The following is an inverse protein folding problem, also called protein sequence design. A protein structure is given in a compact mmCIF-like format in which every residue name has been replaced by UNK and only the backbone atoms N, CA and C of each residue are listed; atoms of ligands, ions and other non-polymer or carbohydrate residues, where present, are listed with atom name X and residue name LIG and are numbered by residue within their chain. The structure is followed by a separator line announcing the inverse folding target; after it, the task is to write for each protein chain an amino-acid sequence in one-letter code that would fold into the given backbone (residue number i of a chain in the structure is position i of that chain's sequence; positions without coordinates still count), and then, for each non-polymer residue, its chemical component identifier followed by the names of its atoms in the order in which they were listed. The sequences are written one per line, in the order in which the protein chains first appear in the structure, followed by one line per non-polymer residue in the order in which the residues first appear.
data_IF_336717837647
#
_entry.id   IF_336717837647
#
_cell.length_a   1.000
_cell.length_b   1.000
_cell.length_c   1.000
_cell.angle_alpha   90.00
_cell.angle_beta   90.00
_cell.angle_gamma   90.00
#
_symmetry.space_group_name_H-M   'P 1'
#
loop_
_entity.id
_entity.type
_entity.pdbx_description
1 polymer ?
#
# COMPACT_ATOMS: atom_id res chain seq x y z
N UNK A 1 -11.01 1.90 -8.20
CA UNK A 1 -12.48 1.04 -7.87
C UNK A 1 -12.69 -0.60 -7.82
N UNK A 2 -12.10 -1.15 -9.22
CA UNK A 2 -12.24 -2.52 -9.33
C UNK A 2 -10.81 -3.20 -8.41
N UNK A 3 -9.64 -2.30 -8.97
CA UNK A 3 -8.26 -2.93 -7.71
C UNK A 3 -9.16 -2.85 -6.43
N UNK A 4 -9.57 -2.03 -5.83
CA UNK A 4 -10.11 -2.27 -4.51
C UNK A 4 -10.94 -3.14 -4.15
N UNK A 5 -12.02 -3.11 -4.86
CA UNK A 5 -13.02 -4.44 -5.11
C UNK A 5 -12.44 -5.95 -5.06
N UNK A 6 -11.37 -5.93 -5.84
CA UNK A 6 -10.21 -7.00 -5.94
C UNK A 6 -9.39 -7.11 -4.80
N UNK A 7 -8.97 -6.27 -4.09
CA UNK A 7 -8.13 -6.99 -3.04
C UNK A 7 -8.68 -6.97 -1.81
N UNK A 8 -10.42 -6.62 -1.22
CA UNK A 8 -10.82 -7.26 -0.22
C UNK A 8 -11.55 -8.77 -0.67
N UNK A 9 -12.15 -8.92 -2.37
CA UNK A 9 -12.71 -10.24 -2.74
C UNK A 9 -11.23 -11.38 -2.78
N UNK A 10 -10.01 -11.14 -3.59
CA UNK A 10 -8.98 -11.98 -3.74
C UNK A 10 -7.60 -11.09 -3.08
N UNK A 11 -7.44 -10.86 -1.81
CA UNK A 11 -5.61 -10.08 -1.86
C UNK A 11 -4.71 -10.91 -2.08
N UNK A 12 -4.70 -12.49 -1.91
CA UNK A 12 -3.38 -12.97 -2.68
C UNK A 12 -3.39 -13.34 -4.10
N UNK A 13 -4.02 -12.16 -4.82
CA UNK A 13 -3.85 -12.38 -6.32
C UNK A 13 -2.69 -11.16 -6.50
N UNK A 14 -2.20 -10.71 -5.81
CA UNK A 14 -1.40 -9.18 -5.98
C UNK A 14 -0.06 -9.57 -5.40
N UNK A 15 1.10 -9.23 -5.85
CA UNK A 15 1.88 -9.37 -5.65
C UNK A 15 2.94 -7.83 -5.69
N UNK A 16 2.54 -7.16 -6.26
CA UNK A 16 3.17 -5.51 -6.66
C UNK A 16 2.41 -4.55 -7.57
N UNK A 17 1.73 -3.47 -6.65
CA UNK A 17 0.83 -2.76 -7.24
C UNK A 17 1.38 -1.75 -7.47
N UNK A 18 1.48 -1.15 -8.49
CA UNK A 18 2.16 0.43 -8.73
C UNK A 18 0.50 1.37 -9.01
N UNK A 19 0.38 2.62 -8.48
CA UNK A 19 -0.49 3.09 -8.71
C UNK A 19 0.02 4.80 -8.55
N UNK A 20 -0.92 5.75 -8.40
CA UNK A 20 -1.12 7.49 -8.13
C UNK A 20 -0.74 7.57 -6.98
N UNK A 21 -0.20 8.46 -6.56
CA UNK A 21 -0.56 9.23 -5.07
C UNK A 21 -1.36 8.95 -3.94
N UNK A 22 -2.40 9.61 -4.94
CA UNK A 22 -3.68 9.41 -4.29
C UNK A 22 -4.86 8.04 -4.39
N UNK A 23 -4.33 7.41 -5.28
CA UNK A 23 -4.92 5.66 -5.47
C UNK A 23 -4.24 5.21 -4.82
N UNK A 24 -2.74 4.97 -4.37
CA UNK A 24 -1.93 4.98 -3.46
C UNK A 24 -2.24 4.78 -2.05
N UNK A 25 -2.48 5.86 -1.26
CA UNK A 25 -3.09 6.08 -0.35
C UNK A 25 -4.25 5.46 0.20
N UNK A 26 -5.17 5.54 -0.75
CA UNK A 26 -6.91 4.90 -0.53
C UNK A 26 -6.30 3.32 -0.58
N UNK A 27 -5.75 2.89 -1.35
CA UNK A 27 -5.52 0.99 -1.30
C UNK A 27 -4.16 0.94 -0.48
N UNK A 28 -3.48 1.32 -0.04
CA UNK A 28 -2.55 1.17 1.06
C UNK A 28 -3.40 0.99 2.64
N UNK A 29 -4.33 2.03 2.87
CA UNK A 29 -5.24 1.46 3.82
C UNK A 29 -6.31 0.67 3.90
N UNK A 30 -6.69 -0.16 2.80
CA UNK A 30 -7.27 -0.90 2.37
C UNK A 30 -6.81 -1.77 2.65
N UNK A 31 -5.59 -2.23 2.22
CA UNK A 31 -4.91 -3.50 2.33
C UNK A 31 -4.21 -3.46 3.78
N UNK A 32 -4.20 -2.06 4.17
CA UNK A 32 -3.48 -2.62 6.01
C UNK A 32 -4.56 -3.03 6.80
N UNK A 33 -6.00 -2.44 6.35
CA UNK A 33 -7.49 -3.31 6.85
C UNK A 33 -7.20 -5.16 7.17
N UNK A 34 -7.36 -4.79 5.55
CA UNK A 34 -6.92 -6.65 5.27
C UNK A 34 -6.11 -7.64 5.75
N UNK A 35 -4.92 -6.86 5.89
CA UNK A 35 -3.66 -7.53 6.52
C UNK A 35 -3.50 -7.54 8.24
N UNK A 36 -5.16 -6.85 8.36
CA UNK A 36 -5.39 -7.09 10.04
C UNK A 36 -4.03 -6.44 11.30
N UNK A 37 -2.76 -5.66 10.74
CA UNK A 37 -2.24 -4.58 11.37
C UNK A 37 -1.54 -3.89 10.63
N UNK A 38 -1.93 -2.54 11.25
CA UNK A 38 -1.90 -1.57 10.39
C UNK A 38 -0.26 -1.08 10.94
N UNK A 39 0.41 -1.27 12.12
CA UNK A 39 1.21 -1.05 12.81
C UNK A 39 2.51 -1.76 12.04
N UNK A 40 2.28 -3.00 11.34
CA UNK A 40 3.23 -3.88 10.99
C UNK A 40 3.70 -3.26 10.20
N UNK A 41 3.49 -2.98 9.13
CA UNK A 41 3.45 -2.36 7.73
C UNK A 41 4.90 -0.95 8.08
N UNK A 42 6.04 -1.01 6.66
CA UNK A 42 6.68 -0.19 7.14
C UNK A 42 6.33 0.59 5.72
N UNK A 43 6.52 1.91 5.51
CA UNK A 43 6.42 2.48 4.28
C UNK A 43 7.79 3.40 3.93
N UNK A 44 8.18 3.30 3.22
CA UNK A 44 10.01 4.16 2.21
C UNK A 44 8.73 4.77 1.24
N UNK A 45 9.56 5.86 1.48
CA UNK A 45 9.35 7.15 -0.01
C UNK A 45 10.50 8.07 -0.39
N UNK A 46 10.97 6.95 -1.67
CA UNK A 46 12.18 7.17 -2.07
C UNK A 46 12.27 8.90 -3.01
N UNK A 47 13.25 9.30 -2.88
CA UNK A 47 13.41 10.33 -3.64
C UNK A 47 14.66 10.16 -4.54
N UNK A 48 14.79 10.76 -5.75
CA UNK A 48 15.97 10.52 -6.63
C UNK A 48 17.09 10.94 -6.11
N UNK A 49 18.19 9.86 -6.04
CA UNK A 49 18.94 9.88 -5.10
C UNK A 49 19.24 8.88 -3.84
N UNK A 50 20.09 9.22 -2.49
CA UNK A 50 20.06 8.66 -1.73
C UNK A 50 19.12 8.60 -0.35
N UNK A 51 18.33 9.50 -0.61
CA UNK A 51 17.57 10.18 0.53
C UNK A 51 15.91 9.21 0.40
N UNK A 52 15.96 8.88 1.27
CA UNK A 52 14.53 7.65 1.20
C UNK A 52 13.61 8.33 2.96
N UNK A 53 12.94 8.60 3.24
CA UNK A 53 11.68 8.70 4.08
C UNK A 53 11.20 7.64 4.38
N UNK A 54 11.50 7.12 5.31
CA UNK A 54 10.60 5.77 6.01
C UNK A 54 10.06 6.10 7.12
N UNK A 55 8.60 5.64 7.23
CA UNK A 55 7.69 6.21 8.44
C UNK A 55 6.82 4.83 8.52
N UNK A 56 6.42 4.39 9.76
CA UNK A 56 4.89 3.50 9.87
C UNK A 56 3.62 3.99 9.59
N UNK A 57 3.03 3.54 8.97
CA UNK A 57 1.68 3.40 8.42
C UNK A 57 1.05 3.62 9.17
#
# INVERSE_FOLDING_TARGET
DNCAMQLVRNPNQFDTIVTSNIFGDILSDEASMISGSIGMLASASLAEGTFGLYEPI
#
